data_IF_332186278548
#
_entry.id   IF_332186278548
#
_cell.length_a   1.000
_cell.length_b   1.000
_cell.length_c   1.000
_cell.angle_alpha   90.00
_cell.angle_beta   90.00
_cell.angle_gamma   90.00
#
_symmetry.space_group_name_H-M   'P 1'
#
loop_
_entity.id
_entity.type
_entity.pdbx_description
1 polymer ?
#
# COMPACT_ATOMS: atom_id res chain seq x y z
N UNK A 1 -9.96 8.15 17.29
CA UNK A 1 -9.78 6.69 17.18
C UNK A 1 -8.62 6.21 16.12
N UNK A 2 -7.72 5.35 16.80
CA UNK A 2 -7.29 4.48 15.77
C UNK A 2 -8.05 4.09 14.66
N UNK A 3 -6.77 4.04 13.40
CA UNK A 3 -7.70 3.08 12.16
C UNK A 3 -7.45 3.65 10.82
N UNK A 4 -8.31 3.32 9.82
CA UNK A 4 -7.75 3.29 8.52
C UNK A 4 -8.89 3.82 8.01
N UNK A 5 -8.90 4.84 6.98
CA UNK A 5 -10.00 5.39 6.16
C UNK A 5 -9.37 5.52 4.78
N UNK A 6 -9.90 5.12 4.16
CA UNK A 6 -10.03 4.87 2.33
C UNK A 6 -10.95 5.62 1.83
N UNK A 7 -10.62 5.99 0.67
CA UNK A 7 -11.85 7.08 0.17
C UNK A 7 -11.35 7.56 -1.12
N UNK A 8 -12.04 8.43 -2.24
CA UNK A 8 -11.98 8.79 -3.37
C UNK A 8 -10.79 10.06 -3.56
N UNK A 9 -10.76 10.26 -2.23
CA UNK A 9 -9.35 11.63 -2.24
C UNK A 9 -7.92 11.24 -1.72
N UNK A 10 -7.80 10.04 -0.65
CA UNK A 10 -7.00 9.40 0.12
C UNK A 10 -6.81 8.40 0.78
N UNK A 11 -5.64 8.13 0.95
CA UNK A 11 -5.99 7.08 2.14
C UNK A 11 -4.99 7.30 3.41
N UNK A 12 -5.71 6.83 4.53
CA UNK A 12 -4.93 7.78 5.88
C UNK A 12 -5.00 6.49 7.09
N UNK A 13 -4.32 6.70 7.90
CA UNK A 13 -4.06 5.72 9.20
C UNK A 13 -3.94 6.88 10.30
N UNK A 14 -4.38 6.83 10.88
CA UNK A 14 -4.61 7.19 12.40
C UNK A 14 -4.08 6.35 13.35
N UNK A 15 -2.48 6.41 13.87
CA UNK A 15 -1.87 5.67 14.81
C UNK A 15 -2.57 6.13 15.97
N UNK A 16 -2.13 4.85 17.05
CA UNK A 16 -2.85 4.62 18.26
C UNK A 16 -2.67 5.99 19.67
N UNK A 17 -0.91 6.87 19.08
CA UNK A 17 -0.49 8.15 19.71
C UNK A 17 -1.37 8.98 18.68
N UNK A 18 -1.96 9.23 17.91
CA UNK A 18 -2.64 10.38 17.45
C UNK A 18 -2.13 10.94 16.30
N UNK A 19 -0.67 9.84 15.67
CA UNK A 19 -0.01 10.36 14.41
C UNK A 19 -0.46 10.06 13.08
N UNK A 20 -0.72 10.80 12.25
CA UNK A 20 -1.59 10.36 11.53
C UNK A 20 -0.44 10.25 10.29
N UNK A 21 -0.62 8.99 9.19
CA UNK A 21 0.00 8.98 7.38
C UNK A 21 -1.36 9.29 6.92
N UNK A 22 -0.66 10.12 5.75
CA UNK A 22 -1.23 10.21 4.71
C UNK A 22 -0.92 10.20 3.27
N UNK A 23 -1.89 9.55 1.63
CA UNK A 23 -1.57 9.71 0.47
C UNK A 23 -2.42 9.85 -0.21
N UNK A 24 -2.46 11.31 -0.34
CA UNK A 24 -3.53 11.61 -1.75
C UNK A 24 -2.94 10.52 -2.65
N UNK A 25 -4.37 10.18 -3.47
CA UNK A 25 -4.29 9.51 -5.05
C UNK A 25 -3.36 10.04 -5.84
N UNK A 26 -3.41 11.38 -6.21
CA UNK A 26 -3.06 11.64 -7.01
C UNK A 26 -1.45 11.87 -6.87
N UNK A 27 -1.25 12.06 -5.44
CA UNK A 27 0.39 11.67 -5.25
C UNK A 27 1.15 10.48 -5.21
N UNK A 28 0.07 9.31 -5.34
CA UNK A 28 0.58 8.22 -5.13
C UNK A 28 1.80 7.62 -6.35
N UNK A 29 2.75 7.23 -5.72
CA UNK A 29 4.26 7.39 -6.83
C UNK A 29 4.77 5.68 -6.85
N UNK A 30 4.07 5.50 -5.85
CA UNK A 30 4.68 3.72 -5.75
C UNK A 30 4.07 3.45 -4.52
N UNK A 31 4.05 1.74 -5.13
CA UNK A 31 2.60 1.00 -4.03
C UNK A 31 3.80 -0.38 -3.91
N UNK A 32 3.88 -1.14 -2.41
CA UNK A 32 4.54 -2.12 -2.12
C UNK A 32 4.00 -2.79 -1.58
N UNK A 33 3.90 -4.43 -1.02
CA UNK A 33 3.58 -5.03 -0.30
C UNK A 33 4.88 -5.76 0.23
N UNK A 34 4.68 -5.68 1.92
CA UNK A 34 5.57 -6.57 3.19
C UNK A 34 4.56 -7.46 3.68
N UNK A 35 5.51 -8.55 3.53
CA UNK A 35 5.59 -9.52 4.34
C UNK A 35 6.07 -9.20 5.53
N UNK A 36 5.55 -9.77 6.56
CA UNK A 36 6.20 -10.54 7.93
C UNK A 36 6.36 -11.81 8.59
N UNK A 37 7.44 -12.31 8.47
CA UNK A 37 7.53 -13.77 8.69
C UNK A 37 7.84 -13.73 10.14
N UNK A 38 8.44 -12.89 10.88
CA UNK A 38 8.46 -12.96 12.49
C UNK A 38 8.28 -11.27 12.97
N UNK A 39 8.23 -11.45 14.69
CA UNK A 39 7.98 -10.45 15.38
C UNK A 39 6.36 -11.00 15.92
N UNK A 40 5.83 -9.43 16.37
CA UNK A 40 4.46 -9.23 16.93
C UNK A 40 3.63 -9.48 15.75
N UNK A 41 4.10 -9.01 14.38
CA UNK A 41 3.41 -9.33 13.10
C UNK A 41 3.45 -9.86 12.41
N UNK A 42 4.39 -11.27 12.93
CA UNK A 42 4.30 -12.45 11.88
C UNK A 42 2.94 -12.99 11.08
N UNK A 43 3.08 -13.07 10.29
CA UNK A 43 1.88 -13.46 8.84
C UNK A 43 1.26 -12.68 8.63
N UNK A 44 1.27 -11.08 8.95
CA UNK A 44 0.79 -9.78 8.76
C UNK A 44 1.37 -9.39 7.08
N UNK A 45 0.16 -8.97 6.21
CA UNK A 45 0.30 -8.24 5.01
C UNK A 45 0.10 -6.98 5.06
N UNK A 46 0.99 -5.87 4.79
CA UNK A 46 0.90 -4.66 4.58
C UNK A 46 1.00 -3.91 3.17
N UNK A 47 0.23 -3.18 2.73
CA UNK A 47 0.52 -2.19 1.65
C UNK A 47 0.92 -1.18 2.30
N UNK A 48 2.03 -0.80 1.43
CA UNK A 48 2.95 0.73 1.81
C UNK A 48 2.59 1.11 0.71
N UNK A 49 1.55 2.40 0.81
CA UNK A 49 1.37 3.65 -0.07
C UNK A 49 2.67 4.59 -0.36
N UNK A 50 3.07 5.10 -1.07
CA UNK A 50 4.23 5.79 -1.25
C UNK A 50 4.31 7.12 -1.93
N UNK A 51 3.98 8.53 -1.65
CA UNK A 51 3.81 9.50 -2.60
C UNK A 51 4.72 10.05 -2.90
N UNK A 52 4.67 10.90 -3.92
CA UNK A 52 5.97 11.62 -4.50
C UNK A 52 6.79 12.44 -3.28
N UNK A 53 6.17 13.18 -2.51
CA UNK A 53 6.60 14.19 -1.81
C UNK A 53 6.96 13.74 -0.15
N UNK A 54 7.55 12.58 -0.54
CA UNK A 54 7.68 11.35 1.00
C UNK A 54 7.48 11.05 2.03
N UNK A 55 5.64 11.47 1.40
CA UNK A 55 4.47 11.12 2.93
C UNK A 55 4.18 9.53 2.28
N UNK A 56 3.77 8.97 3.01
CA UNK A 56 3.24 7.45 2.46
C UNK A 56 2.33 7.22 3.65
N UNK A 57 1.60 6.00 3.67
CA UNK A 57 0.73 5.25 4.15
C UNK A 57 0.62 4.07 4.50
N UNK A 58 0.76 3.40 5.25
CA UNK A 58 0.41 1.80 5.76
C UNK A 58 -0.91 1.71 5.67
N UNK A 59 -1.58 0.59 4.92
CA UNK A 59 -2.69 -0.16 5.60
C UNK A 59 -2.35 -1.56 5.74
N UNK A 60 -2.73 -2.05 6.38
CA UNK A 60 -2.66 -3.66 7.36
C UNK A 60 -3.62 -4.10 6.32
N UNK A 61 -3.45 -5.79 5.62
CA UNK A 61 -4.13 -6.28 4.64
C UNK A 61 -6.08 -6.70 5.46
N UNK A 62 -5.85 -6.63 6.62
CA UNK A 62 -7.05 -6.49 7.68
C UNK A 62 -7.71 -5.65 7.27
N UNK A 63 -7.77 -4.22 6.96
CA UNK A 63 -7.92 -2.94 7.00
C UNK A 63 -7.80 -2.80 5.57
N UNK A 64 -7.41 -3.46 4.27
CA UNK A 64 -8.04 -3.48 3.05
C UNK A 64 -9.18 -4.53 2.16
N UNK A 65 -10.32 -3.34 2.35
CA UNK A 65 -11.50 -3.84 1.48
C UNK A 65 -11.25 -4.07 0.03
N UNK A 66 -12.44 -4.66 -0.52
CA UNK A 66 -12.48 -5.22 -2.26
C UNK A 66 -12.18 -4.01 -2.93
N UNK A 67 -12.88 -2.78 -2.42
CA UNK A 67 -12.82 -1.54 -3.48
C UNK A 67 -11.20 -0.75 -3.43
N UNK A 68 -10.37 -0.81 -2.23
CA UNK A 68 -9.00 -0.69 -2.32
C UNK A 68 -8.01 -1.05 -3.20
N UNK A 69 -8.80 -2.42 -3.24
CA UNK A 69 -7.50 -3.73 -4.15
C UNK A 69 -7.68 -3.28 -5.58
N UNK A 70 -9.79 -3.53 -5.69
CA UNK A 70 -9.56 -2.90 -6.89
C UNK A 70 -8.97 -1.46 -7.22
N UNK A 71 -9.27 -0.94 -6.69
CA UNK A 71 -9.09 0.66 -7.41
C UNK A 71 -7.04 0.57 -7.44
N UNK A 72 -6.31 -0.07 -6.54
CA UNK A 72 -4.78 -0.51 -6.86
C UNK A 72 -4.75 -1.63 -7.98
N UNK A 73 -5.21 -2.47 -8.23
CA UNK A 73 -5.53 -3.23 -9.31
C UNK A 73 -5.67 -2.28 -10.59
N UNK A 74 -6.53 -1.86 -10.60
CA UNK A 74 -7.11 -0.75 -12.03
C UNK A 74 -5.55 0.46 -12.50
N UNK A 75 -4.51 0.72 -11.59
CA UNK A 75 -3.29 1.42 -11.87
C UNK A 75 -2.88 1.25 -13.20
N UNK A 76 -2.12 1.62 -14.28
CA UNK A 76 -1.59 1.53 -15.14
C UNK A 76 -0.65 0.50 -15.06
N UNK A 77 -0.25 -0.51 -15.16
CA UNK A 77 0.95 -1.07 -15.00
C UNK A 77 1.15 -2.24 -14.14
N UNK A 78 -0.15 -2.16 -13.03
CA UNK A 78 -0.21 -2.49 -11.40
C UNK A 78 0.36 -4.23 -12.30
N UNK A 79 1.24 -4.80 -11.07
CA UNK A 79 1.60 -6.02 -11.43
C UNK A 79 0.96 -7.17 -10.16
N UNK A 80 -0.09 -7.51 -10.88
CA UNK A 80 -0.79 -8.98 -9.95
C UNK A 80 -0.25 -9.68 -9.59
N UNK A 81 1.13 -10.20 -10.38
CA UNK A 81 1.32 -11.54 -10.31
C UNK A 81 2.79 -11.35 -9.29
N UNK A 82 2.82 -10.09 -9.07
CA UNK A 82 4.18 -10.14 -7.74
C UNK A 82 2.83 -9.87 -6.47
N UNK A 83 1.43 -9.12 -6.76
CA UNK A 83 0.84 -9.69 -5.60
C UNK A 83 0.68 -11.12 -4.95
N UNK A 84 0.63 -11.87 -6.10
CA UNK A 84 0.02 -13.25 -5.74
C UNK A 84 1.46 -14.08 -5.34
N UNK A 85 2.30 -13.93 -5.64
CA UNK A 85 3.37 -14.34 -5.41
C UNK A 85 3.55 -13.92 -3.49
N UNK A 86 3.57 -12.47 -3.43
CA UNK A 86 3.44 -11.33 -2.08
C UNK A 86 2.47 -12.66 -1.04
N UNK A 87 1.31 -13.02 -1.72
CA UNK A 87 0.36 -13.82 -0.66
C UNK A 87 0.67 -14.94 -0.54
N UNK A 88 1.81 -15.12 -1.03
CA UNK A 88 2.25 -17.24 -1.22
C UNK A 88 3.42 -17.35 -0.78
N UNK A 89 4.02 -16.25 -0.07
CA UNK A 89 5.30 -16.90 0.82
C UNK A 89 5.25 -16.85 2.35
N UNK A 90 5.75 -17.52 2.85
CA UNK A 90 6.09 -17.02 4.21
C UNK A 90 7.63 -16.23 4.44
N UNK A 91 8.05 -16.01 3.83
CA UNK A 91 9.43 -14.94 4.05
C UNK A 91 9.22 -13.85 4.32
N UNK A 92 9.96 -12.75 4.74
CA UNK A 92 10.28 -11.17 5.07
C UNK A 92 10.52 -10.45 3.69
N UNK A 93 9.31 -10.21 3.06
CA UNK A 93 9.82 -9.65 1.24
C UNK A 93 8.82 -8.53 1.01
N UNK A 94 9.73 -8.12 0.28
CA UNK A 94 9.14 -6.28 0.30
C UNK A 94 8.75 -6.22 -1.32
N UNK A 95 7.72 -6.38 -1.89
CA UNK A 95 7.40 -6.75 -3.61
C UNK A 95 6.88 -5.15 -3.79
N UNK A 96 7.68 -4.07 -4.60
CA UNK A 96 6.69 -3.59 -5.44
C UNK A 96 6.33 -3.80 -6.89
N UNK A 97 4.73 -3.54 -6.81
CA UNK A 97 3.73 -4.02 -7.24
C UNK A 97 3.58 -3.06 -7.66
N UNK A 98 3.72 -1.56 -8.08
CA UNK A 98 3.35 -0.45 -8.70
C UNK A 98 4.26 0.61 -8.53
N UNK A 99 4.68 1.12 -9.85
CA UNK A 99 5.16 2.64 -9.41
C UNK A 99 4.56 3.16 -10.77
N UNK A 100 4.18 4.73 -10.47
CA UNK A 100 4.23 5.96 -11.27
C UNK A 100 5.01 5.72 -12.60
N UNK A 101 4.77 5.37 -13.72
CA UNK A 101 5.37 5.91 -15.01
C UNK A 101 5.22 7.49 -15.61
N UNK A 102 5.96 8.01 -15.46
CA UNK A 102 6.20 9.37 -15.48
C UNK A 102 6.64 9.01 -17.12
N UNK A 103 5.65 8.92 -18.16
CA UNK A 103 5.47 9.49 -19.38
C UNK A 103 6.59 10.61 -19.95
N UNK A 104 7.76 10.45 -19.95
CA UNK A 104 8.28 11.76 -20.45
C UNK A 104 8.26 11.92 -22.34
N UNK A 105 7.26 12.61 -22.72
CA UNK A 105 6.72 12.93 -24.01
C UNK A 105 8.45 13.63 -24.16
N UNK A 106 8.91 12.89 -25.32
CA UNK A 106 10.02 13.39 -26.07
C UNK A 106 9.63 14.79 -27.13
#
# INVERSE_FOLDING_TARGET
>A
MAGVEINDTYVRRTLANGRVEEVAWTELAEVRIITAADGPFAGDVFFVLIGSTGKGCVVPYSAADTAFLTKLQALPGFDNAKVSEAMGGSADRHFRVWQRTIHHVN
#
